data_IF_919116225477
#
_entry.id   IF_919116225477
#
_cell.length_a   1.000
_cell.length_b   1.000
_cell.length_c   1.000
_cell.angle_alpha   90.00
_cell.angle_beta   90.00
_cell.angle_gamma   90.00
#
_symmetry.space_group_name_H-M   'P 1'
#
loop_
_entity.id
_entity.type
_entity.pdbx_description
1 polymer ?
#
# COMPACT_ATOMS: atom_id res chain seq x y z
N UNK A 1 -64.49 57.94 -17.96
CA UNK A 1 -63.58 57.77 -18.05
C UNK A 1 -62.24 57.33 -17.22
N UNK A 2 -62.95 58.64 -16.07
CA UNK A 2 -61.56 58.78 -14.99
C UNK A 2 -61.68 57.36 -14.00
N UNK A 3 -63.09 57.26 -13.73
CA UNK A 3 -63.32 56.19 -12.50
C UNK A 3 -62.72 54.44 -13.19
N UNK A 4 -63.03 54.38 -14.71
CA UNK A 4 -62.72 53.19 -15.39
C UNK A 4 -60.98 52.86 -15.20
N UNK A 5 -60.35 54.30 -15.44
CA UNK A 5 -58.82 54.68 -15.73
C UNK A 5 -58.45 54.23 -13.77
N UNK A 6 -58.93 55.02 -12.95
CA UNK A 6 -58.82 54.37 -11.55
C UNK A 6 -58.83 53.38 -11.14
N UNK A 7 -59.68 52.64 -11.12
CA UNK A 7 -60.37 51.05 -11.12
C UNK A 7 -58.77 50.09 -11.89
N UNK A 8 -58.45 50.88 -13.04
CA UNK A 8 -57.76 49.62 -13.74
C UNK A 8 -56.47 50.11 -12.64
N UNK A 9 -56.20 51.39 -12.31
CA UNK A 9 -54.37 51.41 -11.55
C UNK A 9 -54.57 50.18 -9.96
N UNK A 10 -55.64 50.89 -9.22
CA UNK A 10 -56.12 50.17 -8.38
C UNK A 10 -55.88 48.12 -8.92
N UNK A 11 -56.15 47.77 -9.90
CA UNK A 11 -55.84 46.22 -10.29
C UNK A 11 -54.40 45.76 -10.38
N UNK A 12 -53.61 47.07 -10.93
CA UNK A 12 -52.31 46.40 -11.59
C UNK A 12 -51.33 46.59 -10.43
N UNK A 13 -52.19 48.03 -9.56
CA UNK A 13 -50.86 47.63 -8.17
C UNK A 13 -51.35 46.48 -7.12
N UNK A 14 -52.64 46.08 -7.14
CA UNK A 14 -52.91 44.70 -6.50
C UNK A 14 -52.16 43.62 -6.83
N UNK A 15 -52.11 43.22 -8.00
CA UNK A 15 -51.62 42.53 -8.82
C UNK A 15 -49.99 42.27 -8.46
N UNK A 16 -49.84 43.75 -8.42
CA UNK A 16 -47.90 43.98 -8.57
C UNK A 16 -47.75 43.50 -7.24
N UNK A 17 -48.30 44.08 -6.35
CA UNK A 17 -47.91 43.30 -4.30
C UNK A 17 -48.21 42.14 -4.25
N UNK A 18 -49.79 41.27 -5.07
CA UNK A 18 -49.66 39.95 -4.78
C UNK A 18 -48.63 39.44 -5.30
N UNK A 19 -47.95 39.30 -6.44
CA UNK A 19 -46.62 39.14 -7.06
C UNK A 19 -45.32 38.90 -6.33
N UNK A 20 -45.23 40.06 -5.61
CA UNK A 20 -44.34 40.31 -5.13
C UNK A 20 -44.12 39.78 -3.64
N UNK A 21 -45.71 39.65 -2.64
CA UNK A 21 -45.59 38.40 -2.27
C UNK A 21 -45.65 37.18 -2.28
N UNK A 22 -46.30 36.72 -3.35
CA UNK A 22 -45.96 34.77 -3.73
C UNK A 22 -44.61 34.94 -4.32
N UNK A 23 -43.57 36.06 -4.75
CA UNK A 23 -42.19 35.82 -5.28
C UNK A 23 -41.32 35.40 -3.91
N UNK A 24 -41.80 36.53 -2.50
CA UNK A 24 -41.34 36.52 -1.01
C UNK A 24 -41.38 35.19 -0.87
N UNK A 25 -42.78 34.69 -1.24
CA UNK A 25 -43.05 33.42 -0.30
C UNK A 25 -42.49 32.56 -0.50
N UNK A 26 -42.04 32.45 -2.33
CA UNK A 26 -41.96 30.66 -3.17
C UNK A 26 -40.29 30.86 -2.70
N UNK A 27 -39.38 32.49 -2.51
CA UNK A 27 -38.35 32.14 -2.46
C UNK A 27 -38.02 31.75 -0.93
N UNK A 28 -38.73 32.08 0.28
CA UNK A 28 -38.35 31.47 1.31
C UNK A 28 -38.40 30.23 1.85
N UNK A 29 -39.74 29.90 1.33
CA UNK A 29 -39.79 28.38 1.11
C UNK A 29 -38.68 27.49 0.29
N UNK A 30 -38.34 28.41 -0.78
CA UNK A 30 -36.99 27.60 -1.69
C UNK A 30 -36.21 27.22 -0.57
N UNK A 31 -35.31 28.51 0.11
CA UNK A 31 -33.86 28.55 0.76
C UNK A 31 -34.50 27.67 1.97
N UNK A 32 -35.58 27.51 2.53
CA UNK A 32 -35.73 26.49 3.63
C UNK A 32 -35.67 25.04 3.03
N UNK A 33 -36.43 24.67 2.08
CA UNK A 33 -36.10 23.63 1.69
C UNK A 33 -34.80 23.34 1.44
N UNK A 34 -33.83 24.36 0.60
CA UNK A 34 -32.63 24.36 0.76
C UNK A 34 -31.58 24.25 1.25
N UNK A 35 -31.79 24.92 2.61
CA UNK A 35 -31.31 24.09 4.22
C UNK A 35 -31.69 23.02 4.57
N UNK A 36 -32.73 22.64 4.65
CA UNK A 36 -33.05 21.06 5.37
C UNK A 36 -32.46 20.14 4.19
N UNK A 37 -32.80 20.13 3.48
CA UNK A 37 -31.84 19.03 2.32
C UNK A 37 -30.35 19.13 2.67
N UNK A 38 -29.69 19.87 2.62
CA UNK A 38 -28.62 20.71 3.21
C UNK A 38 -28.10 19.73 4.45
N UNK A 39 -28.60 20.11 5.44
CA UNK A 39 -28.83 19.56 7.00
C UNK A 39 -29.22 18.36 6.99
N UNK A 40 -30.06 17.86 6.08
CA UNK A 40 -30.49 15.73 6.11
C UNK A 40 -29.21 15.43 5.57
N UNK A 41 -28.91 16.06 4.42
CA UNK A 41 -27.52 15.29 3.25
C UNK A 41 -26.08 15.37 4.51
N UNK A 42 -25.85 16.34 5.31
CA UNK A 42 -24.98 16.45 6.22
C UNK A 42 -24.83 15.09 7.07
N UNK A 43 -26.23 15.03 8.06
CA UNK A 43 -26.24 13.99 9.06
C UNK A 43 -26.49 12.63 7.90
N UNK A 44 -26.73 12.27 7.02
CA UNK A 44 -27.09 11.23 6.06
C UNK A 44 -25.54 10.84 5.95
N UNK A 45 -24.63 12.12 5.33
CA UNK A 45 -23.40 11.32 5.43
C UNK A 45 -22.58 11.05 6.66
N UNK A 46 -22.76 12.15 7.55
CA UNK A 46 -22.03 11.47 8.90
C UNK A 46 -22.72 10.32 9.53
N UNK A 47 -23.74 9.46 9.49
CA UNK A 47 -24.98 8.35 9.85
C UNK A 47 -23.64 7.14 8.64
N UNK A 48 -23.87 8.04 7.54
CA UNK A 48 -22.91 6.52 6.55
C UNK A 48 -21.44 6.35 6.73
N UNK A 49 -20.64 7.66 7.26
CA UNK A 49 -19.38 7.38 7.52
C UNK A 49 -18.71 6.49 8.83
N UNK A 50 -20.03 6.77 10.09
CA UNK A 50 -19.48 5.84 11.21
C UNK A 50 -19.72 4.33 10.86
N UNK A 51 -20.89 3.79 9.99
CA UNK A 51 -21.09 3.29 9.54
C UNK A 51 -19.92 1.97 8.72
N UNK A 52 -19.49 2.88 7.89
CA UNK A 52 -18.63 2.68 7.25
C UNK A 52 -17.10 2.37 8.11
N UNK A 53 -16.81 3.07 8.38
CA UNK A 53 -16.00 2.98 9.42
C UNK A 53 -15.81 1.77 10.61
N UNK A 54 -17.19 1.68 11.15
CA UNK A 54 -17.69 0.69 11.98
C UNK A 54 -17.50 -1.10 11.30
N UNK A 55 -17.86 -0.98 9.79
CA UNK A 55 -17.49 -1.45 9.19
C UNK A 55 -15.48 -1.98 8.78
N UNK A 56 -15.33 -0.94 8.26
CA UNK A 56 -13.75 -1.36 8.49
C UNK A 56 -12.58 -1.49 9.49
N UNK A 57 -13.46 -1.12 10.31
CA UNK A 57 -12.52 -1.60 11.95
C UNK A 57 -13.01 -3.23 11.54
N UNK A 58 -14.10 -3.57 12.03
CA UNK A 58 -14.97 -5.14 12.24
C UNK A 58 -13.89 -6.24 11.21
N UNK A 59 -13.27 -5.64 9.80
CA UNK A 59 -13.15 -6.02 8.93
C UNK A 59 -11.60 -6.25 9.43
N UNK A 60 -10.73 -5.09 9.40
CA UNK A 60 -9.98 -4.79 10.24
C UNK A 60 -9.51 -6.02 11.34
N UNK A 61 -9.94 -6.22 12.21
CA UNK A 61 -9.91 -7.01 13.21
C UNK A 61 -10.10 -8.40 13.34
N UNK A 62 -11.40 -8.92 12.51
CA UNK A 62 -11.95 -9.94 12.14
C UNK A 62 -10.89 -10.96 11.49
N UNK A 63 -10.79 -10.23 10.11
CA UNK A 63 -9.52 -10.57 8.96
C UNK A 63 -8.41 -10.32 8.54
N UNK A 64 -7.96 -8.62 9.26
CA UNK A 64 -6.41 -8.81 8.91
C UNK A 64 -5.60 -9.61 9.95
N UNK A 65 -6.32 -8.60 11.35
CA UNK A 65 -5.66 -8.59 12.79
C UNK A 65 -5.43 -10.21 13.18
N UNK A 66 -6.73 -10.80 12.99
CA UNK A 66 -6.97 -12.36 13.29
C UNK A 66 -6.10 -13.16 12.34
N UNK A 67 -5.61 -13.22 11.13
CA UNK A 67 -5.02 -13.59 10.30
C UNK A 67 -3.52 -13.21 9.79
N UNK A 68 -3.03 -12.43 11.14
CA UNK A 68 -1.28 -11.09 10.75
C UNK A 68 -0.47 -12.37 10.90
N UNK A 69 -0.51 -13.11 11.59
CA UNK A 69 0.81 -14.03 12.02
C UNK A 69 0.43 -15.03 10.56
N UNK A 70 -0.32 -15.09 10.03
CA UNK A 70 -0.22 -16.22 8.70
C UNK A 70 0.43 -14.84 7.62
N UNK A 71 -0.43 -14.07 7.52
CA UNK A 71 0.17 -12.57 6.71
C UNK A 71 1.13 -12.22 6.83
N UNK A 72 1.92 -12.33 8.03
CA UNK A 72 3.55 -12.03 8.42
C UNK A 72 3.93 -13.18 7.93
N UNK A 73 4.02 -14.54 8.02
CA UNK A 73 4.83 -15.64 7.58
C UNK A 73 4.55 -15.96 6.15
N UNK A 74 3.74 -15.49 5.88
CA UNK A 74 3.48 -14.91 3.93
C UNK A 74 4.27 -14.28 3.04
N UNK A 75 4.21 -13.31 4.28
CA UNK A 75 5.95 -12.56 3.36
C UNK A 75 6.90 -12.70 3.95
N UNK A 76 7.01 -12.78 5.23
CA UNK A 76 8.46 -13.56 5.41
C UNK A 76 8.84 -14.71 4.58
N UNK A 77 8.19 -15.36 4.43
CA UNK A 77 8.56 -16.82 3.31
C UNK A 77 8.81 -16.33 1.52
N UNK A 78 8.29 -14.94 1.10
CA UNK A 78 8.13 -14.52 -0.14
C UNK A 78 9.30 -13.68 0.15
N UNK A 79 9.92 -13.14 1.43
CA UNK A 79 10.81 -12.55 1.13
C UNK A 79 12.32 -13.61 1.52
N UNK A 80 12.33 -14.26 1.98
CA UNK A 80 13.35 -15.35 2.28
C UNK A 80 13.54 -16.11 0.75
N UNK A 81 12.22 -16.28 0.08
CA UNK A 81 12.29 -16.90 -1.20
C UNK A 81 13.09 -15.72 -2.30
N UNK A 82 12.30 -14.78 -2.36
CA UNK A 82 13.18 -13.57 -3.31
C UNK A 82 14.86 -13.61 -2.89
N UNK A 83 15.13 -13.37 -1.78
CA UNK A 83 16.48 -13.52 -1.48
C UNK A 83 17.15 -15.13 -1.82
N UNK A 84 16.72 -15.77 -1.58
CA UNK A 84 17.07 -17.19 -2.39
C UNK A 84 17.08 -16.98 -3.60
N UNK A 85 16.50 -16.86 -4.14
CA UNK A 85 16.56 -16.57 -5.68
C UNK A 85 17.55 -15.57 -6.78
N UNK A 86 17.41 -14.22 -5.97
CA UNK A 86 18.59 -13.22 -6.03
C UNK A 86 20.01 -14.01 -5.63
N UNK A 87 20.21 -14.71 -4.63
CA UNK A 87 21.79 -15.22 -4.38
C UNK A 87 22.53 -16.18 -5.45
N UNK A 88 21.08 -17.11 -5.87
CA UNK A 88 21.28 -18.28 -6.72
C UNK A 88 21.50 -17.16 -8.00
N UNK A 89 20.46 -16.44 -8.52
CA UNK A 89 21.29 -15.89 -9.90
C UNK A 89 22.43 -15.19 -9.73
N UNK A 90 22.70 -14.74 -8.58
CA UNK A 90 24.17 -13.75 -8.63
C UNK A 90 25.28 -14.53 -8.76
N UNK A 91 24.94 -15.95 -8.12
CA UNK A 91 26.27 -17.21 -7.68
C UNK A 91 26.55 -17.39 -8.65
N UNK A 92 25.63 -17.81 -9.89
CA UNK A 92 25.44 -18.41 -11.07
C UNK A 92 26.18 -17.81 -12.29
N UNK A 93 25.63 -16.71 -12.35
CA UNK A 93 25.85 -15.39 -13.00
C UNK A 93 27.50 -15.34 -13.37
N UNK A 94 27.87 -14.95 -11.79
CA UNK A 94 29.48 -15.33 -11.40
C UNK A 94 30.16 -15.97 -12.01
N UNK A 95 30.15 -17.12 -12.06
CA UNK A 95 30.24 -18.75 -12.21
C UNK A 95 29.97 -19.17 -13.96
N UNK A 96 29.73 -17.89 -14.48
CA UNK A 96 29.32 -17.76 -16.30
C UNK A 96 30.74 -17.86 -17.17
N UNK A 97 31.19 -18.14 -17.66
CA UNK A 97 31.87 -18.24 -19.02
C UNK A 97 31.98 -16.89 -19.20
N UNK A 98 33.52 -16.26 -19.08
CA UNK A 98 33.57 -14.34 -19.78
C UNK A 98 33.27 -14.69 -20.98
N UNK A 99 32.71 -14.36 -22.00
CA UNK A 99 32.17 -14.43 -23.48
C UNK A 99 30.45 -14.75 -23.98
N UNK A 100 30.00 -15.29 -22.94
CA UNK A 100 28.26 -16.25 -22.95
C UNK A 100 27.98 -14.86 -22.46
N UNK A 101 27.87 -13.74 -22.74
CA UNK A 101 26.99 -13.04 -22.79
C UNK A 101 26.10 -13.10 -23.97
N UNK A 102 24.53 -14.06 -23.84
CA UNK A 102 23.32 -13.47 -24.61
C UNK A 102 22.69 -12.47 -24.02
N UNK A 103 21.59 -12.20 -25.24
CA UNK A 103 19.76 -12.08 -24.49
C UNK A 103 19.66 -12.33 -23.45
N UNK A 104 19.07 -11.39 -22.19
CA UNK A 104 18.51 -11.43 -21.15
C UNK A 104 17.55 -12.91 -20.93
N UNK A 105 16.83 -13.12 -21.98
CA UNK A 105 16.18 -13.89 -22.21
C UNK A 105 16.66 -15.65 -22.47
N UNK A 106 17.71 -15.65 -23.34
CA UNK A 106 18.52 -16.68 -23.64
C UNK A 106 19.53 -17.18 -22.24
N UNK A 107 19.34 -15.43 -21.01
CA UNK A 107 20.40 -15.75 -19.77
C UNK A 107 19.52 -16.42 -18.94
N UNK A 108 17.92 -16.05 -19.10
CA UNK A 108 17.51 -16.76 -18.16
C UNK A 108 17.17 -18.09 -17.84
N UNK A 109 16.43 -18.79 -19.06
CA UNK A 109 16.45 -19.79 -19.76
C UNK A 109 17.72 -20.77 -19.13
N UNK A 110 19.34 -20.54 -19.63
CA UNK A 110 20.16 -20.78 -19.01
C UNK A 110 20.18 -21.08 -17.44
N UNK A 111 20.04 -19.94 -16.98
CA UNK A 111 20.43 -19.32 -15.08
C UNK A 111 18.99 -20.49 -14.96
N UNK A 112 17.93 -21.12 -15.63
CA UNK A 112 17.16 -21.52 -14.45
C UNK A 112 17.24 -23.30 -15.12
N UNK A 113 17.89 -23.48 -16.32
CA UNK A 113 18.47 -24.77 -16.81
C UNK A 113 19.43 -25.04 -15.24
N UNK A 114 20.60 -24.67 -15.10
CA UNK A 114 21.42 -24.43 -14.74
C UNK A 114 20.96 -25.33 -13.39
N UNK A 115 19.97 -23.85 -12.78
CA UNK A 115 20.10 -24.21 -11.28
C UNK A 115 19.21 -25.02 -10.72
N UNK A 116 18.16 -25.30 -11.93
CA UNK A 116 17.35 -26.87 -11.77
C UNK A 116 18.15 -27.86 -11.12
N UNK A 117 18.95 -28.26 -12.21
CA UNK A 117 19.96 -29.14 -12.59
C UNK A 117 20.81 -29.80 -11.21
N UNK A 118 21.31 -27.95 -10.79
CA UNK A 118 22.10 -28.27 -9.30
C UNK A 118 21.60 -28.58 -8.02
N UNK A 119 19.70 -27.82 -8.01
CA UNK A 119 19.21 -28.24 -7.28
C UNK A 119 18.72 -29.74 -6.90
N UNK A 120 18.16 -30.08 -7.97
CA UNK A 120 17.93 -31.63 -8.47
C UNK A 120 19.12 -32.78 -7.76
N UNK A 121 20.13 -32.09 -8.13
CA UNK A 121 21.47 -32.69 -7.68
C UNK A 121 21.61 -32.50 -6.43
N UNK A 122 21.64 -31.58 -6.15
CA UNK A 122 22.15 -31.54 -4.32
C UNK A 122 21.03 -32.36 -3.21
N UNK A 123 19.68 -31.68 -3.95
CA UNK A 123 18.69 -32.23 -2.87
C UNK A 123 17.63 -33.25 -2.90
N UNK A 124 17.88 -33.94 -4.63
CA UNK A 124 17.13 -34.88 -4.74
C UNK A 124 15.90 -34.73 -5.54
N UNK A 125 15.53 -33.08 -4.92
CA UNK A 125 13.84 -32.95 -5.15
C UNK A 125 13.99 -31.92 -6.91
N UNK A 126 12.26 -32.19 -7.63
CA UNK A 126 12.55 -31.54 -8.65
C UNK A 126 12.47 -30.45 -8.09
N UNK A 127 12.50 -28.67 -7.96
CA UNK A 127 12.48 -27.71 -7.75
C UNK A 127 12.39 -26.77 -8.58
N UNK A 128 10.95 -26.11 -8.97
CA UNK A 128 11.32 -24.93 -10.36
C UNK A 128 11.36 -24.00 -9.73
N UNK A 129 12.27 -23.44 -10.62
CA UNK A 129 13.42 -22.41 -10.01
C UNK A 129 12.62 -20.87 -11.61
N UNK A 130 12.11 -19.91 -11.31
CA UNK A 130 11.90 -18.99 -12.07
C UNK A 130 13.30 -18.13 -12.54
N UNK A 131 14.18 -18.37 -13.44
CA UNK A 131 14.93 -17.12 -14.20
C UNK A 131 14.99 -16.19 -14.34
N UNK A 132 13.70 -15.82 -15.15
CA UNK A 132 13.49 -14.59 -15.29
C UNK A 132 13.21 -13.37 -14.30
N UNK A 133 12.12 -14.03 -13.41
CA UNK A 133 12.19 -13.43 -11.81
C UNK A 133 13.05 -13.46 -10.87
N UNK A 134 14.28 -13.81 -11.07
CA UNK A 134 15.06 -14.37 -10.36
C UNK A 134 16.69 -13.07 -11.02
N UNK A 135 16.26 -12.88 -12.57
CA UNK A 135 16.83 -12.17 -12.74
C UNK A 135 16.53 -10.73 -12.69
N UNK A 136 15.21 -10.21 -12.33
CA UNK A 136 14.47 -9.00 -11.92
C UNK A 136 14.98 -8.43 -11.10
N UNK A 137 14.42 -9.78 -9.80
CA UNK A 137 15.19 -9.23 -8.16
C UNK A 137 16.76 -8.91 -8.36
N UNK A 138 17.43 -9.83 -9.41
CA UNK A 138 18.67 -8.79 -9.21
C UNK A 138 19.12 -7.56 -9.90
N UNK A 139 18.05 -7.31 -10.77
CA UNK A 139 18.58 -6.31 -11.60
C UNK A 139 17.83 -4.96 -10.09
N UNK A 140 16.90 -5.33 -9.53
CA UNK A 140 16.10 -4.31 -8.50
C UNK A 140 17.79 -4.20 -7.76
N UNK A 141 18.15 -4.80 -7.20
CA UNK A 141 19.33 -4.90 -6.00
C UNK A 141 20.45 -4.10 -6.47
N UNK A 142 21.07 -4.37 -8.15
CA UNK A 142 22.24 -3.72 -8.60
C UNK A 142 22.34 -1.65 -8.67
N UNK A 143 21.23 -1.02 -8.24
CA UNK A 143 21.35 -0.12 -7.96
C UNK A 143 21.44 0.44 -6.64
N UNK A 144 21.51 -0.33 -5.75
CA UNK A 144 21.67 -0.01 -4.29
C UNK A 144 23.18 -0.71 -4.00
N UNK A 145 23.92 -1.36 -4.77
CA UNK A 145 24.86 -2.55 -4.61
C UNK A 145 26.32 -1.22 -4.75
N UNK A 146 26.06 -0.13 -5.67
CA UNK A 146 27.00 0.78 -5.47
C UNK A 146 27.03 1.69 -4.04
N UNK A 147 26.42 1.79 -3.77
CA UNK A 147 26.52 2.99 -2.43
C UNK A 147 26.27 1.72 -0.80
N UNK A 148 27.16 0.86 -1.04
CA UNK A 148 27.31 0.31 0.59
C UNK A 148 28.80 0.51 0.94
N UNK A 149 29.05 0.77 2.64
CA UNK A 149 27.97 1.07 3.55
C UNK A 149 27.11 2.53 2.92
N UNK A 150 25.77 2.94 3.51
CA UNK A 150 25.56 4.38 3.13
C UNK A 150 26.23 5.27 4.03
N UNK A 151 26.36 6.52 3.28
CA UNK A 151 27.06 7.31 3.90
C UNK A 151 26.66 7.57 5.30
N UNK A 152 27.28 7.02 6.68
CA UNK A 152 26.67 7.40 7.97
C UNK A 152 26.55 5.50 8.71
N UNK A 153 27.16 4.71 8.09
CA UNK A 153 27.49 3.33 8.84
C UNK A 153 28.50 3.22 9.70
N UNK A 154 28.31 3.12 10.93
CA UNK A 154 29.21 2.52 11.58
C UNK A 154 30.45 1.82 11.22
N UNK A 155 31.70 1.87 10.79
CA UNK A 155 32.94 1.24 10.79
C UNK A 155 33.02 0.48 12.13
N UNK A 156 33.01 -0.95 12.19
CA UNK A 156 33.07 -1.96 12.57
C UNK A 156 34.77 -2.27 12.62
N UNK A 157 35.60 -1.91 13.33
CA UNK A 157 37.46 -1.33 14.05
C UNK A 157 37.26 -3.36 13.36
N UNK A 158 37.89 -3.85 13.11
CA UNK A 158 38.35 -5.32 13.31
C UNK A 158 39.55 -5.75 13.77
N UNK A 159 39.28 -5.10 14.81
CA UNK A 159 39.97 -5.54 15.99
C UNK A 159 39.12 -4.76 17.17
N UNK A 160 38.34 -5.57 17.40
CA UNK A 160 37.82 -6.33 18.54
C UNK A 160 38.20 -7.74 19.18
N UNK A 161 39.24 -7.79 19.94
CA UNK A 161 39.57 -8.60 20.57
C UNK A 161 38.06 -9.16 21.06
N UNK A 162 37.54 -10.44 21.01
CA UNK A 162 36.79 -11.44 21.37
C UNK A 162 37.19 -11.96 22.78
N UNK A 163 36.73 -11.21 24.32
CA UNK A 163 37.29 -11.12 25.30
C UNK A 163 36.06 -12.47 26.01
N UNK A 164 36.49 -13.56 26.17
CA UNK A 164 34.84 -14.39 26.80
C UNK A 164 34.69 -14.13 27.82
N UNK A 165 33.32 -14.13 28.12
CA UNK A 165 32.98 -13.74 29.36
C UNK A 165 33.34 -14.68 30.52
N UNK A 166 33.87 -14.32 31.46
CA UNK A 166 33.95 -14.66 32.44
C UNK A 166 33.43 -15.79 33.29
N UNK A 167 33.70 -16.71 33.87
CA UNK A 167 32.87 -17.38 34.59
C UNK A 167 32.53 -17.08 36.13
N UNK A 168 31.24 -17.12 36.53
CA UNK A 168 30.87 -16.64 38.00
C UNK A 168 31.10 -17.45 38.96
N UNK A 169 31.62 -16.76 39.96
CA UNK A 169 32.26 -17.14 41.61
C UNK A 169 31.31 -18.20 41.88
N UNK A 170 31.81 -19.61 41.95
CA UNK A 170 31.16 -20.22 42.78
C UNK A 170 31.26 -19.98 44.15
N UNK A 171 29.38 -20.16 44.99
CA UNK A 171 29.89 -19.90 46.13
C UNK A 171 30.09 -21.17 46.88
N UNK A 172 31.03 -21.43 47.23
CA UNK A 172 31.10 -22.43 48.63
C UNK A 172 31.24 -21.89 49.69
N UNK A 173 30.13 -22.14 50.51
CA UNK A 173 30.05 -22.01 52.01
C UNK A 173 29.61 -23.42 52.36
N UNK A 174 30.13 -23.39 54.18
CA UNK A 174 30.06 -24.86 54.15
C UNK A 174 29.02 -25.19 55.29
#
# INVERSE_FOLDING_TARGET
>A
MLVVSGVAFFVNVAMVMLTDLKMATSLLLLLFAAFMGLRASKMFGQRRSVQALELAHMLYYRSTSNNSELLSALALRAQDEHVKEALLAHSFLARRPPGAQGPPEETSQWLQSEVENWLLAQSGCEVAFDGTRALGHLQSLTPSMGKYPPPGFPKLDPSATVTSPEAAPSSDNP
#
